data_IF_151471227347
#
_entry.id   IF_151471227347
#
_cell.length_a   1.000
_cell.length_b   1.000
_cell.length_c   1.000
_cell.angle_alpha   90.00
_cell.angle_beta   90.00
_cell.angle_gamma   90.00
#
_symmetry.space_group_name_H-M   'P 1'
#
loop_
_entity.id
_entity.type
_entity.pdbx_description
1 polymer ?
#
# COMPACT_ATOMS: atom_id res chain seq x y z
N UNK A 1 21.34 9.16 -15.45
CA UNK A 1 20.95 10.20 -15.08
C UNK A 1 19.21 10.03 -15.08
N UNK A 2 18.60 9.05 -14.89
CA UNK A 2 17.26 8.89 -14.79
C UNK A 2 16.71 10.21 -13.38
N UNK A 3 16.08 11.33 -13.57
CA UNK A 3 15.39 12.03 -13.22
C UNK A 3 14.26 11.24 -12.18
N UNK A 4 14.68 11.37 -11.11
CA UNK A 4 13.45 10.97 -9.91
C UNK A 4 12.66 12.10 -9.55
N UNK A 5 11.35 11.48 -10.10
CA UNK A 5 10.25 12.51 -10.28
C UNK A 5 9.69 12.95 -9.26
N UNK A 6 10.09 14.19 -8.71
CA UNK A 6 9.41 15.04 -7.55
C UNK A 6 8.20 14.69 -7.30
N UNK A 7 6.92 14.48 -6.81
CA UNK A 7 5.82 14.00 -6.50
C UNK A 7 5.53 15.56 -6.32
N UNK A 8 5.56 16.63 -6.14
CA UNK A 8 4.61 17.51 -5.83
C UNK A 8 3.67 17.91 -6.78
N UNK A 9 2.41 17.34 -5.59
CA UNK A 9 1.39 17.79 -6.34
C UNK A 9 -0.06 16.18 -6.71
N UNK A 10 -0.84 16.67 -6.68
CA UNK A 10 -2.14 15.04 -6.40
C UNK A 10 -1.87 14.73 -8.03
N UNK A 11 -1.48 13.27 -7.86
CA UNK A 11 -1.85 11.69 -8.67
C UNK A 11 -2.86 11.51 -9.46
N UNK A 12 -2.94 10.49 -9.87
CA UNK A 12 -4.06 9.56 -10.36
C UNK A 12 -3.23 8.01 -10.78
N UNK A 13 -3.48 7.33 -10.01
CA UNK A 13 -3.11 5.95 -10.29
C UNK A 13 -4.32 5.41 -10.90
N UNK A 14 -4.10 5.05 -12.64
CA UNK A 14 -5.25 4.52 -12.92
C UNK A 14 -5.86 3.18 -12.71
N UNK A 15 -6.78 2.39 -12.60
CA UNK A 15 -7.27 1.42 -11.76
C UNK A 15 -6.71 0.40 -12.96
N UNK A 16 -6.38 -1.10 -11.97
CA UNK A 16 -5.59 -2.05 -11.89
C UNK A 16 -3.97 -1.62 -12.62
N UNK A 17 -3.54 -0.55 -12.22
CA UNK A 17 -2.16 0.04 -12.35
C UNK A 17 -1.34 0.42 -10.82
N UNK A 18 -0.23 0.85 -11.26
CA UNK A 18 1.03 0.93 -10.26
C UNK A 18 1.97 2.44 -10.77
N UNK A 19 2.32 2.75 -8.88
CA UNK A 19 3.21 3.63 -9.59
C UNK A 19 4.60 3.65 -8.49
N UNK A 20 5.84 4.36 -9.01
CA UNK A 20 6.89 4.30 -7.98
C UNK A 20 7.45 5.82 -7.95
N UNK A 21 7.52 6.29 -6.41
CA UNK A 21 8.65 7.07 -6.42
C UNK A 21 9.12 7.39 -5.21
N UNK A 22 9.71 8.59 -5.05
CA UNK A 22 10.76 8.53 -3.75
C UNK A 22 9.63 9.67 -3.01
N UNK A 23 10.12 9.24 -1.48
CA UNK A 23 9.83 9.90 -0.20
C UNK A 23 10.78 10.31 0.98
N UNK A 24 10.97 11.71 1.16
CA UNK A 24 12.42 12.13 1.75
C UNK A 24 11.80 11.93 3.42
N UNK A 25 12.74 11.73 4.13
CA UNK A 25 12.57 11.63 5.68
C UNK A 25 11.48 12.90 6.16
N UNK A 26 10.75 12.86 6.83
CA UNK A 26 9.75 14.16 7.04
C UNK A 26 8.76 14.49 6.29
N UNK A 27 8.51 14.28 4.95
CA UNK A 27 7.86 14.28 4.26
C UNK A 27 6.06 13.66 4.39
N UNK A 28 5.49 13.76 4.08
CA UNK A 28 3.80 13.56 3.83
C UNK A 28 3.29 12.53 2.77
N UNK A 29 3.02 11.31 2.56
CA UNK A 29 2.25 10.37 1.50
C UNK A 29 0.92 10.91 1.83
N UNK A 30 0.09 11.15 1.36
CA UNK A 30 -1.43 11.06 1.41
C UNK A 30 -2.01 10.42 0.66
N UNK A 31 -2.50 9.22 0.57
CA UNK A 31 -3.43 7.96 0.47
C UNK A 31 -5.17 8.45 -0.57
N UNK A 32 -5.21 8.71 -1.44
CA UNK A 32 -7.32 9.13 -1.22
C UNK A 32 -7.55 8.16 -1.80
N UNK A 33 -9.15 7.83 -1.84
CA UNK A 33 -9.89 6.61 -2.35
C UNK A 33 -10.68 7.85 -3.01
N UNK A 34 -10.64 8.67 -4.25
CA UNK A 34 -12.00 9.61 -4.56
C UNK A 34 -13.05 8.93 -4.86
N UNK A 35 -13.50 7.35 -5.45
CA UNK A 35 -14.66 6.73 -5.31
C UNK A 35 -14.73 5.81 -4.26
N UNK A 36 -14.18 5.89 -3.61
CA UNK A 36 -14.74 4.49 -2.32
C UNK A 36 -14.69 3.24 -2.78
N UNK A 37 -14.53 2.27 -1.94
CA UNK A 37 -14.19 1.01 -1.62
C UNK A 37 -13.32 0.49 -2.96
N UNK A 38 -12.20 1.35 -2.81
CA UNK A 38 -11.11 1.12 -4.03
C UNK A 38 -9.94 0.66 -2.95
N UNK A 39 -9.00 -0.56 -2.74
CA UNK A 39 -8.20 -0.95 -2.27
C UNK A 39 -7.19 -0.49 -3.26
N UNK A 40 -5.65 -0.02 -2.33
CA UNK A 40 -4.27 0.02 -2.74
C UNK A 40 -2.80 -0.53 -1.96
N UNK A 41 -2.54 -1.06 -2.65
CA UNK A 41 -1.30 -2.02 -2.03
C UNK A 41 0.19 -0.68 -2.13
N UNK A 42 0.54 -0.72 -0.64
CA UNK A 42 1.67 0.28 -0.40
C UNK A 42 2.89 -0.37 0.22
N UNK A 43 4.22 -0.44 -0.81
CA UNK A 43 5.49 -0.85 -0.48
C UNK A 43 6.32 0.82 -0.20
N UNK A 44 7.31 0.16 1.21
CA UNK A 44 8.13 1.25 1.16
C UNK A 44 9.50 0.33 1.52
N UNK A 45 10.43 0.86 0.71
CA UNK A 45 11.99 0.60 0.70
C UNK A 45 12.82 1.80 1.22
N UNK A 46 13.82 1.40 1.89
CA UNK A 46 14.76 2.20 2.33
C UNK A 46 15.62 2.44 0.93
N UNK A 47 15.56 3.93 0.66
CA UNK A 47 16.24 4.65 -0.42
C UNK A 47 18.00 4.79 -0.47
N UNK A 48 18.76 4.41 0.58
CA UNK A 48 19.99 3.68 0.60
C UNK A 48 20.59 2.69 1.00
N UNK A 49 19.33 1.49 1.37
CA UNK A 49 19.47 0.07 1.26
C UNK A 49 18.50 -0.17 0.85
N UNK A 50 18.14 -1.17 -0.53
CA UNK A 50 16.42 -1.70 -0.53
C UNK A 50 16.49 -2.86 -0.22
N UNK A 51 17.33 -3.20 0.56
CA UNK A 51 17.12 -4.81 1.82
C UNK A 51 16.93 -4.56 2.85
N UNK A 52 16.80 -3.34 3.42
CA UNK A 52 15.85 -2.65 3.95
C UNK A 52 14.18 -2.20 3.77
N UNK A 53 13.10 -3.53 3.79
CA UNK A 53 12.12 -3.22 3.18
C UNK A 53 10.83 -3.34 4.45
N UNK A 54 9.93 -2.46 4.25
CA UNK A 54 8.36 -2.87 5.10
C UNK A 54 8.20 -4.50 5.48
N UNK A 55 7.88 -4.47 6.59
CA UNK A 55 7.42 -5.49 7.09
C UNK A 55 6.52 -6.14 8.11
N UNK A 56 5.26 -6.66 7.16
CA UNK A 56 4.24 -6.84 7.71
C UNK A 56 4.20 -7.91 9.14
N UNK A 57 5.34 -8.58 9.59
CA UNK A 57 5.80 -8.98 10.60
C UNK A 57 6.06 -8.62 11.62
N UNK A 58 7.15 -7.61 11.80
CA UNK A 58 7.73 -6.79 12.26
C UNK A 58 6.63 -5.63 13.21
N UNK A 59 5.67 -5.10 12.05
CA UNK A 59 4.53 -4.59 12.45
C UNK A 59 3.51 -4.84 13.56
N UNK A 60 3.11 -5.91 13.08
CA UNK A 60 2.24 -6.55 13.71
C UNK A 60 2.46 -7.32 15.19
N UNK A 61 3.93 -7.47 15.50
CA UNK A 61 4.31 -8.03 16.59
C UNK A 61 4.66 -6.70 17.93
N UNK A 62 5.06 -5.93 17.12
CA UNK A 62 5.09 -4.86 17.90
C UNK A 62 3.50 -4.25 18.31
N UNK A 63 2.90 -4.16 17.12
CA UNK A 63 1.23 -3.56 17.41
C UNK A 63 0.70 -4.35 18.53
N UNK A 64 1.13 -5.69 18.89
CA UNK A 64 0.59 -6.96 19.41
C UNK A 64 -1.40 -6.86 18.59
N UNK A 65 -1.27 -6.32 17.39
CA UNK A 65 -2.50 -6.09 16.66
C UNK A 65 -2.72 -6.27 15.23
N UNK A 66 -3.85 -6.92 14.42
CA UNK A 66 -3.39 -6.85 12.94
C UNK A 66 -3.99 -5.58 12.33
N UNK A 67 -4.50 -5.23 12.92
CA UNK A 67 -5.47 -3.62 12.38
C UNK A 67 -4.77 -2.63 12.83
N UNK A 68 -3.98 -1.64 12.14
CA UNK A 68 -3.38 -0.57 12.44
C UNK A 68 -3.91 0.98 11.91
N UNK A 69 -3.83 1.81 12.54
CA UNK A 69 -4.48 3.55 12.19
C UNK A 69 -3.74 4.20 12.89
N UNK A 70 -3.93 5.82 12.96
CA UNK A 70 -3.68 6.71 13.35
C UNK A 70 -2.68 6.54 14.70
N UNK A 71 -1.17 6.91 15.04
CA UNK A 71 -0.67 6.52 15.87
C UNK A 71 -0.10 5.51 15.46
N UNK A 72 0.24 4.35 14.95
CA UNK A 72 0.70 3.30 14.77
C UNK A 72 1.74 3.78 13.35
N UNK A 73 3.06 3.07 14.00
CA UNK A 73 4.22 2.92 13.09
C UNK A 73 4.28 1.81 11.97
N UNK A 74 4.89 1.90 11.51
CA UNK A 74 5.09 0.47 10.14
C UNK A 74 6.04 0.41 10.08
N UNK A 75 6.92 -0.67 10.32
CA UNK A 75 8.36 -1.67 10.81
C UNK A 75 9.15 -1.61 9.11
N UNK A 76 10.07 -1.71 9.35
CA UNK A 76 11.23 -2.44 8.35
C UNK A 76 11.15 -3.71 8.83
N UNK A 77 11.74 -5.03 7.59
CA UNK A 77 12.62 -6.18 8.28
C UNK A 77 13.90 -5.92 9.36
N UNK A 78 14.31 -4.42 9.40
CA UNK A 78 14.89 -4.68 10.22
C UNK A 78 14.77 -3.96 11.78
N UNK A 79 13.43 -3.67 12.13
CA UNK A 79 13.07 -2.84 12.59
C UNK A 79 12.76 -2.13 13.02
N UNK A 80 13.42 -1.24 11.81
CA UNK A 80 13.60 0.31 12.00
C UNK A 80 12.16 0.84 11.61
N UNK A 81 11.52 2.76 12.23
CA UNK A 81 10.20 2.67 11.48
C UNK A 81 10.47 3.59 10.46
N UNK A 82 9.79 2.81 9.28
CA UNK A 82 9.79 3.24 7.78
C UNK A 82 8.63 4.77 8.20
N UNK A 83 7.53 4.07 8.24
CA UNK A 83 6.28 5.09 7.93
C UNK A 83 5.60 5.56 9.61
N UNK A 84 4.91 6.40 9.70
CA UNK A 84 3.69 6.96 10.72
C UNK A 84 2.80 7.20 10.01
N UNK A 85 1.69 6.53 10.61
CA UNK A 85 0.44 6.60 10.41
C UNK A 85 -0.16 7.39 11.01
N UNK A 86 -0.43 9.06 10.75
CA UNK A 86 -0.58 10.44 10.83
C UNK A 86 -2.14 11.06 11.13
N UNK A 87 -2.74 9.92 10.01
CA UNK A 87 -3.92 10.72 9.84
C UNK A 87 -4.90 9.62 9.14
N UNK A 88 -5.81 9.04 9.48
CA UNK A 88 -6.94 7.78 8.71
C UNK A 88 -8.23 7.94 9.32
N UNK A 89 -8.78 8.36 8.28
CA UNK A 89 -10.16 8.54 8.42
C UNK A 89 -11.23 7.14 7.77
N UNK A 90 -10.84 5.88 7.80
CA UNK A 90 -10.98 4.82 7.87
C UNK A 90 -11.12 3.92 9.02
N UNK A 91 -10.16 3.72 9.27
CA UNK A 91 -9.47 2.69 10.44
C UNK A 91 -9.71 1.41 10.18
N UNK A 92 -9.88 0.84 8.89
CA UNK A 92 -9.21 -0.77 8.33
C UNK A 92 -8.35 -0.65 7.31
N UNK A 93 -7.68 -1.21 7.73
CA UNK A 93 -6.52 -1.68 6.65
C UNK A 93 -6.29 -3.16 6.56
N UNK A 94 -5.59 -4.23 5.70
CA UNK A 94 -4.95 -5.11 5.79
C UNK A 94 -3.32 -4.96 5.65
N UNK A 95 -2.49 -6.08 6.50
CA UNK A 95 -0.92 -6.20 6.79
C UNK A 95 -1.09 -7.82 6.46
N UNK A 96 -1.90 -8.29 6.31
CA UNK A 96 -1.76 -9.92 6.01
C UNK A 96 -1.60 -10.69 4.74
N UNK A 97 -2.32 -10.14 3.91
CA UNK A 97 -2.03 -10.63 2.94
C UNK A 97 -1.41 -10.13 1.59
N UNK A 98 -0.96 -11.08 0.91
CA UNK A 98 0.31 -10.12 -0.47
C UNK A 98 -0.55 -9.82 -1.24
N UNK A 99 -0.05 -8.66 -2.13
CA UNK A 99 -0.39 -8.42 -2.89
C UNK A 99 -0.93 -9.15 -4.64
N UNK A 100 -1.90 -9.03 -4.71
CA UNK A 100 -2.42 -9.96 -5.74
C UNK A 100 -1.57 -10.33 -7.15
N UNK A 101 -1.61 -11.58 -7.35
CA UNK A 101 -0.74 -11.81 -8.95
C UNK A 101 -1.52 -12.76 -9.65
N UNK A 102 -0.68 -12.88 -11.10
CA UNK A 102 -1.06 -13.42 -12.05
C UNK A 102 -1.62 -15.17 -11.70
N UNK A 103 -0.49 -15.52 -10.81
CA UNK A 103 -1.26 -17.27 -10.05
C UNK A 103 -2.33 -16.36 -8.82
N UNK A 104 -2.68 -15.50 -8.41
CA UNK A 104 -3.77 -15.49 -7.65
C UNK A 104 -4.93 -15.21 -8.43
N UNK A 105 -5.36 -14.79 -9.47
CA UNK A 105 -6.38 -14.81 -10.53
C UNK A 105 -6.30 -16.10 -11.20
N UNK A 106 -5.60 -16.84 -11.49
CA UNK A 106 -4.92 -18.13 -11.82
C UNK A 106 -5.93 -19.15 -10.79
N UNK A 107 -5.25 -19.13 -10.05
CA UNK A 107 -5.72 -20.06 -8.48
C UNK A 107 -7.12 -19.86 -7.95
N UNK A 108 -7.48 -19.15 -7.24
CA UNK A 108 -8.31 -18.14 -6.47
C UNK A 108 -9.73 -17.62 -7.45
N UNK A 109 -9.60 -17.04 -8.58
CA UNK A 109 -10.25 -16.96 -9.75
C UNK A 109 -10.75 -17.67 -10.74
N UNK A 110 -9.63 -18.30 -11.11
CA UNK A 110 -9.70 -19.14 -11.96
C UNK A 110 -9.90 -18.74 -13.37
N UNK A 111 -9.12 -17.15 -13.60
CA UNK A 111 -8.74 -16.58 -14.88
C UNK A 111 -7.79 -17.50 -15.99
N UNK A 112 -8.74 -17.90 -17.04
CA UNK A 112 -7.72 -18.40 -18.06
C UNK A 112 -6.43 -17.84 -18.81
N UNK A 113 -6.63 -16.25 -18.48
CA UNK A 113 -5.53 -15.09 -18.70
C UNK A 113 -5.68 -14.29 -18.29
N UNK A 114 -4.78 -14.36 -17.06
CA UNK A 114 -5.16 -13.83 -15.38
C UNK A 114 -4.44 -12.20 -16.34
N UNK A 115 -4.75 -11.57 -15.44
CA UNK A 115 -3.59 -9.99 -15.27
C UNK A 115 -2.76 -10.18 -14.30
N UNK A 116 -1.36 -9.20 -14.48
CA UNK A 116 -0.41 -9.20 -13.86
C UNK A 116 -0.67 -8.86 -12.13
N UNK A 117 -1.70 -8.77 -12.12
CA UNK A 117 -2.15 -8.03 -10.53
C UNK A 117 -1.30 -7.07 -9.88
N UNK A 118 -1.66 -6.55 -8.35
CA UNK A 118 -0.57 -5.86 -8.01
C UNK A 118 1.05 -6.28 -7.98
N UNK A 119 1.15 -7.24 -7.99
CA UNK A 119 2.61 -7.78 -7.73
C UNK A 119 3.02 -7.40 -8.87
N UNK A 120 2.58 -7.81 -10.28
CA UNK A 120 3.18 -7.52 -11.20
C UNK A 120 2.85 -6.15 -11.31
N UNK A 121 2.40 -4.85 -11.51
CA UNK A 121 2.11 -3.92 -11.15
C UNK A 121 3.29 -2.83 -10.21
N UNK A 122 3.53 -3.64 -9.23
CA UNK A 122 5.10 -2.78 -8.48
C UNK A 122 6.28 -3.21 -9.02
N UNK A 123 6.05 -4.59 -9.27
CA UNK A 123 7.68 -5.12 -9.77
C UNK A 123 7.83 -4.30 -11.18
N UNK A 124 6.83 -3.82 -11.89
CA UNK A 124 7.38 -3.36 -13.11
C UNK A 124 7.47 -1.64 -12.56
N UNK A 125 6.48 -1.10 -11.71
CA UNK A 125 6.58 0.81 -11.02
C UNK A 125 8.10 0.62 -10.65
N UNK A 126 8.39 -0.60 -9.71
CA UNK A 126 9.47 -0.33 -9.09
C UNK A 126 10.88 -0.93 -9.65
N UNK A 127 10.97 -1.47 -10.96
CA UNK A 127 12.16 -1.59 -11.10
C UNK A 127 13.26 -0.24 -12.31
N UNK A 128 12.74 0.80 -12.26
CA UNK A 128 13.36 2.00 -12.71
C UNK A 128 14.53 1.76 -11.03
N UNK A 129 13.83 1.56 -9.93
CA UNK A 129 14.36 1.95 -8.87
C UNK A 129 15.81 0.80 -8.60
N UNK A 130 15.67 0.04 -9.19
CA UNK A 130 16.46 -2.31 -9.15
C UNK A 130 16.05 -2.61 -8.73
N UNK A 131 14.67 -2.91 -8.19
CA UNK A 131 13.52 -3.27 -7.51
C UNK A 131 12.75 -4.48 -8.02
N UNK A 132 13.14 -5.94 -8.08
CA UNK A 132 12.91 -6.69 -9.03
C UNK A 132 11.82 -7.39 -8.44
N UNK A 133 11.27 -8.79 -9.13
CA UNK A 133 9.58 -9.42 -8.26
C UNK A 133 9.72 -10.06 -7.37
N UNK A 134 11.32 -10.61 -7.14
CA UNK A 134 11.33 -11.47 -5.74
C UNK A 134 11.79 -10.67 -4.92
N UNK A 135 11.56 -9.51 -4.98
CA UNK A 135 11.94 -8.09 -3.54
C UNK A 135 10.38 -7.92 -3.14
N UNK A 136 9.33 -8.47 -3.42
CA UNK A 136 7.95 -7.54 -3.20
C UNK A 136 7.59 -8.63 -2.39
N UNK A 137 7.16 -7.84 -1.07
CA UNK A 137 6.89 -8.32 0.50
C UNK A 137 5.29 -8.40 0.20
N UNK A 138 4.54 -8.53 1.40
CA UNK A 138 3.36 -8.45 1.76
C UNK A 138 3.17 -6.78 1.74
N UNK A 139 2.28 -6.34 1.15
CA UNK A 139 2.27 -4.99 1.22
C UNK A 139 0.94 -4.57 2.21
N UNK A 140 1.16 -3.04 2.80
CA UNK A 140 0.25 -2.63 3.65
C UNK A 140 -0.65 -2.31 2.94
N UNK A 141 -1.82 -3.00 2.92
CA UNK A 141 -3.10 -3.07 2.33
C UNK A 141 -4.04 -1.93 2.35
N UNK A 142 -4.05 -0.46 2.03
CA UNK A 142 -4.74 0.68 2.26
C UNK A 142 -6.48 0.12 2.06
N UNK A 143 -6.99 0.93 3.05
CA UNK A 143 -8.72 0.40 2.73
C UNK A 143 -8.99 -1.13 2.99
N UNK A 144 -8.11 -2.28 3.03
CA UNK A 144 -8.88 -3.40 2.63
C UNK A 144 -9.22 -4.03 3.88
N UNK A 145 -10.55 -4.71 3.45
CA UNK A 145 -11.25 -5.19 4.58
C UNK A 145 -10.91 -6.04 4.86
N UNK A 146 -10.06 -7.31 5.09
CA UNK A 146 -10.11 -8.27 5.76
C UNK A 146 -10.66 -8.60 7.16
N UNK A 147 -11.18 -10.04 7.87
CA UNK A 147 -11.72 -10.27 8.83
C UNK A 147 -11.06 -11.58 9.12
N UNK A 148 -10.63 -12.15 10.48
CA UNK A 148 -10.28 -13.19 11.04
C UNK A 148 -11.04 -13.69 11.49
N UNK A 149 -11.04 -15.12 11.55
CA UNK A 149 -12.26 -16.28 12.62
C UNK A 149 -11.04 -16.24 13.58
N UNK A 150 -11.48 -15.59 15.07
CA UNK A 150 -10.78 -16.03 16.19
C UNK A 150 -10.54 -17.59 16.99
N UNK A 151 -11.51 -18.41 16.02
CA UNK A 151 -11.26 -19.77 16.18
C UNK A 151 -11.03 -20.79 15.26
N UNK A 152 -11.28 -20.51 14.14
CA UNK A 152 -10.53 -21.16 12.91
C UNK A 152 -9.86 -20.92 12.06
N UNK A 153 -8.97 -19.34 12.87
CA UNK A 153 -8.22 -18.44 11.97
C UNK A 153 -8.86 -18.23 10.14
N UNK A 154 -9.47 -18.35 9.58
CA UNK A 154 -9.93 -18.08 8.62
C UNK A 154 -9.45 -16.81 8.04
N UNK A 155 -9.71 -16.86 7.31
CA UNK A 155 -9.43 -15.53 6.53
C UNK A 155 -10.71 -14.92 5.44
N UNK A 156 -11.26 -13.93 5.43
CA UNK A 156 -12.47 -13.51 4.80
C UNK A 156 -12.09 -11.93 4.24
N UNK A 157 -12.05 -11.43 2.86
CA UNK A 157 -12.21 -10.52 2.31
C UNK A 157 -13.68 -10.11 2.01
N UNK A 158 -14.05 -8.96 2.94
CA UNK A 158 -15.31 -8.33 2.97
C UNK A 158 -14.89 -7.31 2.35
N UNK A 159 -16.61 -6.24 2.08
CA UNK A 159 -16.04 -5.07 1.11
C UNK A 159 -15.49 -3.69 1.83
N UNK A 160 -14.43 -3.42 1.51
CA UNK A 160 -13.89 -1.91 2.10
C UNK A 160 -15.04 -1.02 2.51
N UNK A 161 -14.48 -0.47 3.45
CA UNK A 161 -15.12 0.33 4.86
C UNK A 161 -15.18 1.77 4.01
N UNK A 162 -13.88 1.99 3.29
CA UNK A 162 -13.75 3.47 2.58
C UNK A 162 -14.99 4.25 1.40
N UNK A 163 -15.24 5.51 1.57
CA UNK A 163 -16.00 6.32 0.76
C UNK A 163 -15.08 6.92 0.43
N UNK A 164 -15.73 7.63 -0.83
CA UNK A 164 -15.12 8.38 -2.23
C UNK A 164 -14.88 9.91 -1.00
N UNK A 165 -13.80 10.12 -0.84
CA UNK A 165 -13.13 11.53 -0.39
C UNK A 165 -12.11 10.85 1.04
N UNK A 166 -12.14 9.61 1.87
CA UNK A 166 -11.45 9.10 2.53
C UNK A 166 -10.31 8.77 2.60
N UNK A 167 -9.31 9.40 3.37
CA UNK A 167 -7.77 9.13 2.91
C UNK A 167 -7.03 8.48 3.99
N UNK A 168 -6.02 8.07 4.22
CA UNK A 168 -4.68 7.96 4.66
C UNK A 168 -3.45 8.88 4.76
N UNK A 169 -2.96 8.65 5.69
CA UNK A 169 -1.89 9.60 5.62
C UNK A 169 -0.36 9.14 6.32
N UNK A 170 0.63 9.23 5.67
CA UNK A 170 2.18 8.73 6.29
C UNK A 170 3.32 9.58 6.76
N UNK A 171 3.49 10.17 7.92
CA UNK A 171 5.24 10.73 7.72
C UNK A 171 6.57 9.58 7.19
N UNK A 172 7.12 10.25 6.66
CA UNK A 172 8.47 9.47 6.44
C UNK A 172 9.23 9.44 7.34
N UNK A 173 9.80 8.69 8.08
CA UNK A 173 10.15 8.42 9.23
C UNK A 173 11.91 8.00 8.78
N UNK A 174 11.86 7.94 7.85
CA UNK A 174 13.35 7.76 6.40
C UNK A 174 13.56 8.30 4.79
N UNK A 175 14.10 8.02 4.62
CA UNK A 175 14.58 8.42 3.02
C UNK A 175 13.56 7.00 2.19
N UNK A 176 12.63 7.21 1.16
CA UNK A 176 12.15 5.88 0.97
C UNK A 176 11.99 5.90 -0.51
N UNK A 177 11.71 4.75 -1.14
CA UNK A 177 11.14 4.23 -2.27
C UNK A 177 9.95 3.75 -2.20
N UNK A 178 8.97 4.57 -2.67
CA UNK A 178 7.07 3.48 -1.91
C UNK A 178 6.94 3.17 -3.44
N UNK A 179 6.42 2.15 -3.79
CA UNK A 179 5.29 1.35 -4.68
C UNK A 179 4.12 1.64 -3.84
N UNK A 180 2.90 1.94 -5.32
CA UNK A 180 1.63 2.02 -4.78
C UNK A 180 0.55 1.93 -5.48
N UNK A 181 -0.38 1.08 -5.71
CA UNK A 181 -1.41 1.14 -6.64
C UNK A 181 -2.64 1.23 -6.74
N UNK A 182 -3.75 0.65 -7.80
CA UNK A 182 -4.79 0.45 -7.83
C UNK A 182 -5.42 -0.64 -8.10
N UNK A 183 -5.81 -1.00 -6.93
CA UNK A 183 -5.71 -2.73 -6.51
C UNK A 183 -6.36 -3.69 -7.85
N UNK A 184 -6.15 -4.87 -8.34
CA UNK A 184 -6.43 -5.40 -9.83
C UNK A 184 -7.47 -6.25 -9.22
N UNK A 185 -7.67 -6.66 -8.00
CA UNK A 185 -8.56 -7.90 -7.53
C UNK A 185 -10.23 -7.06 -7.55
N UNK A 186 -10.97 -8.18 -7.94
CA UNK A 186 -12.46 -7.51 -7.89
C UNK A 186 -12.91 -7.78 -6.63
N UNK A 187 -12.50 -9.21 -6.30
CA UNK A 187 -13.07 -9.40 -4.39
C UNK A 187 -12.73 -8.18 -3.90
N UNK A 188 -11.67 -7.67 -3.57
CA UNK A 188 -11.13 -6.51 -2.37
C UNK A 188 -11.63 -5.11 -2.93
N UNK A 189 -12.14 -5.10 -4.44
CA UNK A 189 -12.78 -3.77 -4.25
C UNK A 189 -14.13 -3.59 -4.51
N UNK A 190 -14.73 -4.52 -4.17
CA UNK A 190 -16.41 -4.45 -4.46
C UNK A 190 -17.03 -5.00 -5.70
N UNK A 191 -16.22 -5.57 -6.06
CA UNK A 191 -16.48 -5.80 -7.71
C UNK A 191 -16.19 -4.36 -8.64
N UNK A 192 -15.78 -3.53 -8.32
CA UNK A 192 -15.62 -2.35 -9.33
C UNK A 192 -13.82 -2.00 -9.28
N UNK A 193 -13.18 -1.71 -10.47
CA UNK A 193 -12.40 -1.39 -10.39
C UNK A 193 -12.47 0.52 -10.41
N UNK A 194 -11.28 0.95 -10.01
CA UNK A 194 -11.52 2.81 -9.58
C UNK A 194 -9.92 3.25 -9.47
N UNK A 195 -9.69 4.37 -9.46
CA UNK A 195 -8.50 4.80 -9.65
C UNK A 195 -8.32 4.93 -8.07
N UNK A 196 -7.41 5.11 -7.69
CA UNK A 196 -6.61 5.58 -6.30
C UNK A 196 -5.87 7.40 -6.56
N UNK A 197 -5.47 8.20 -5.58
CA UNK A 197 -4.96 9.38 -5.83
C UNK A 197 -3.86 9.58 -4.87
N UNK A 198 -2.64 9.77 -5.03
CA UNK A 198 -2.01 10.54 -4.00
C UNK A 198 -0.81 11.41 -4.04
N UNK A 199 -0.75 12.00 -3.35
CA UNK A 199 0.12 13.23 -3.04
C UNK A 199 1.44 12.74 -2.21
N UNK A 200 2.38 13.91 -2.04
CA UNK A 200 3.71 14.02 -1.69
C UNK A 200 3.83 15.03 -0.78
N UNK A 201 3.31 15.73 0.26
CA UNK A 201 3.28 17.05 0.98
C UNK A 201 4.62 17.03 2.02
N UNK A 202 5.20 18.41 1.93
CA UNK A 202 6.62 18.56 2.90
C UNK A 202 6.45 19.27 4.04
N UNK A 203 4.74 19.40 4.52
CA UNK A 203 3.76 19.51 6.00
C UNK A 203 2.61 18.76 6.37
N UNK A 204 2.50 18.17 7.33
CA UNK A 204 1.04 18.10 7.78
C UNK A 204 0.22 18.63 8.94
N UNK A 205 -0.97 18.85 9.30
CA UNK A 205 -1.47 19.12 8.39
C UNK A 205 -1.45 20.25 7.49
N UNK A 206 -1.79 20.45 6.23
CA UNK A 206 -1.77 21.16 5.42
C UNK A 206 -2.10 22.88 6.13
N UNK A 207 -1.05 23.58 6.34
CA UNK A 207 -1.79 24.78 7.07
C UNK A 207 -2.63 25.79 6.28
N UNK A 208 -3.34 26.49 6.50
CA UNK A 208 -4.50 27.42 5.67
C UNK A 208 -3.56 28.72 5.53
#
# INVERSE_FOLDING_TARGET
MSEAHSACGHHTIAPRSGTAFTLDKGQFLVVTDPQGEQVADLLAFNRGDLDEVISSGRTLDYASRIYLTTGDPLYSNRSNVMLRIVEDTVGRHDFLLTPCSADTFRIIYGDAEPHRGCFGNLAAALEPFGIGPDRIPVAFNVFMNVTVDGHTGALKVEPPLSRAGDRIVFEAMQDLVIGLTACSALQSNNFAFKPIHYAVEASWPLRA
#
